data_IF_807121817178
#
_entry.id   IF_807121817178
#
_cell.length_a   1.000
_cell.length_b   1.000
_cell.length_c   1.000
_cell.angle_alpha   90.00
_cell.angle_beta   90.00
_cell.angle_gamma   90.00
#
_symmetry.space_group_name_H-M   'P 1'
#
loop_
_entity.id
_entity.type
_entity.pdbx_description
1 polymer ?
#
# COMPACT_ATOMS: atom_id res chain seq x y z
N UNK A 1 5.61 -11.28 19.45
CA UNK A 1 4.72 -10.83 20.01
C UNK A 1 4.71 -9.48 21.17
N UNK A 2 5.20 -9.19 22.34
CA UNK A 2 5.86 -8.26 23.61
C UNK A 2 5.88 -7.04 22.44
N UNK A 3 7.12 -7.28 21.53
CA UNK A 3 7.53 -6.28 20.94
C UNK A 3 6.66 -5.50 20.27
N UNK A 4 5.49 -5.87 19.68
CA UNK A 4 4.23 -5.34 18.96
C UNK A 4 3.32 -4.61 19.77
N UNK A 5 2.87 -5.33 21.13
CA UNK A 5 1.95 -5.19 21.92
C UNK A 5 2.58 -3.72 22.23
N UNK A 6 4.26 -3.38 23.32
CA UNK A 6 4.54 -2.54 23.17
C UNK A 6 4.89 -1.34 22.63
N UNK A 7 5.37 -1.65 21.23
CA UNK A 7 5.32 -0.75 20.26
C UNK A 7 3.68 -0.29 19.99
N UNK A 8 2.98 -0.53 19.73
CA UNK A 8 1.31 -0.23 19.69
C UNK A 8 1.17 0.53 20.54
N UNK A 9 1.50 0.69 21.85
CA UNK A 9 1.18 1.27 22.98
C UNK A 9 1.76 2.88 23.37
N UNK A 10 2.48 3.14 22.06
CA UNK A 10 2.78 4.30 21.76
C UNK A 10 2.03 4.87 20.73
N UNK A 11 1.63 6.49 21.29
CA UNK A 11 0.71 7.47 20.09
C UNK A 11 1.26 7.63 18.65
N UNK A 12 0.51 7.73 18.22
CA UNK A 12 1.31 7.52 16.47
C UNK A 12 2.16 9.00 15.87
N UNK A 13 2.77 8.97 15.68
CA UNK A 13 3.82 9.80 15.18
C UNK A 13 4.05 10.44 13.70
N UNK A 14 3.17 9.60 12.56
CA UNK A 14 3.07 10.24 11.36
C UNK A 14 1.77 10.97 11.08
N UNK A 15 2.36 12.22 10.16
CA UNK A 15 1.45 12.92 9.63
C UNK A 15 -0.02 12.90 9.40
N UNK A 16 0.17 11.70 8.56
CA UNK A 16 -1.24 10.79 7.60
C UNK A 16 -2.25 10.45 9.04
N UNK A 17 -2.02 10.15 9.85
CA UNK A 17 -2.33 10.33 11.28
C UNK A 17 -3.93 11.22 11.69
N UNK A 18 -3.09 12.13 11.33
CA UNK A 18 -3.72 13.33 12.43
C UNK A 18 -4.56 14.43 10.89
N UNK A 19 -4.02 14.20 9.75
CA UNK A 19 -4.55 14.65 8.37
C UNK A 19 -5.43 13.95 7.26
N UNK A 20 -5.62 12.52 7.59
CA UNK A 20 -6.03 11.59 6.55
C UNK A 20 -7.22 10.71 7.50
N UNK A 21 -6.44 9.72 8.62
CA UNK A 21 -6.88 8.18 8.67
C UNK A 21 -7.57 8.89 10.08
N UNK A 22 -7.20 9.60 10.81
CA UNK A 22 -8.52 9.68 12.25
C UNK A 22 -9.58 10.33 11.81
N UNK A 23 -9.16 11.75 11.20
CA UNK A 23 -10.61 12.34 10.85
C UNK A 23 -11.57 11.31 9.43
N UNK A 24 -11.34 10.52 9.01
CA UNK A 24 -11.95 9.67 7.98
C UNK A 24 -12.71 8.52 8.83
N UNK A 25 -12.16 8.22 9.85
CA UNK A 25 -12.41 6.67 10.72
C UNK A 25 -13.48 7.74 11.61
N UNK A 26 -13.31 8.91 12.34
CA UNK A 26 -14.47 9.10 13.11
C UNK A 26 -15.66 9.85 12.61
N UNK A 27 -15.01 10.64 11.43
CA UNK A 27 -16.57 10.83 10.60
C UNK A 27 -17.36 9.59 10.04
N UNK A 28 -16.85 8.37 9.58
CA UNK A 28 -17.37 7.18 9.37
C UNK A 28 -17.80 6.52 10.40
N UNK A 29 -17.62 6.89 11.77
CA UNK A 29 -18.36 6.20 12.95
C UNK A 29 -19.35 6.62 13.67
N UNK A 30 -19.28 8.35 12.99
CA UNK A 30 -20.52 9.33 13.63
C UNK A 30 -21.50 9.20 12.85
N UNK A 31 -21.18 9.23 11.87
CA UNK A 31 -21.97 10.19 10.81
C UNK A 31 -22.06 8.42 9.64
N UNK A 32 -21.61 7.98 9.29
CA UNK A 32 -21.40 6.95 8.24
C UNK A 32 -21.09 7.20 7.27
N UNK A 33 -21.35 6.85 5.96
CA UNK A 33 -21.45 7.34 4.23
C UNK A 33 -22.68 7.99 4.24
N UNK A 34 -22.11 9.29 3.60
CA UNK A 34 -23.05 10.71 3.30
C UNK A 34 -23.00 10.74 1.40
N UNK A 35 -24.14 10.48 1.25
CA UNK A 35 -24.59 10.84 -0.20
C UNK A 35 -23.33 11.74 -0.72
N UNK A 36 -22.59 11.20 -1.62
CA UNK A 36 -21.67 12.82 -2.40
C UNK A 36 -20.96 13.66 -1.42
N UNK A 37 -20.94 12.92 -0.49
CA UNK A 37 -19.85 13.61 0.65
C UNK A 37 -18.20 14.11 -0.49
N UNK A 38 -17.90 13.18 -1.27
CA UNK A 38 -16.18 13.74 -2.12
C UNK A 38 -17.10 15.55 -2.81
N UNK A 39 -17.92 15.83 -2.73
CA UNK A 39 -17.92 17.61 -3.39
C UNK A 39 -17.65 18.51 -2.25
N UNK A 40 -17.81 17.64 -0.94
CA UNK A 40 -17.22 18.44 0.20
C UNK A 40 -15.74 18.56 0.01
N UNK A 41 -15.37 16.83 0.39
CA UNK A 41 -14.00 16.58 0.72
C UNK A 41 -13.44 15.29 0.11
N UNK A 42 -12.79 15.65 -0.91
CA UNK A 42 -12.57 13.93 -1.97
C UNK A 42 -12.12 13.20 -0.56
N UNK A 43 -11.17 13.26 0.00
CA UNK A 43 -10.69 12.54 1.27
C UNK A 43 -11.75 11.72 2.09
N UNK A 44 -12.31 12.45 2.59
CA UNK A 44 -13.73 11.30 3.30
C UNK A 44 -14.20 10.79 1.74
N UNK A 45 -14.43 11.13 0.74
CA UNK A 45 -14.82 10.27 -0.23
C UNK A 45 -13.99 9.09 -0.56
N UNK A 46 -12.61 9.71 -0.08
CA UNK A 46 -11.42 7.82 -0.56
C UNK A 46 -11.43 6.93 1.10
N UNK A 47 -11.98 7.04 1.76
CA UNK A 47 -12.78 5.92 2.32
C UNK A 47 -12.30 4.89 1.93
N UNK A 48 -11.24 3.90 2.42
CA UNK A 48 -11.13 2.71 2.26
C UNK A 48 -11.88 1.78 2.78
N UNK A 49 -11.79 0.38 2.43
CA UNK A 49 -12.54 -0.78 3.60
C UNK A 49 -11.47 -0.72 4.35
N UNK A 50 -10.25 -0.88 4.87
CA UNK A 50 -9.76 -1.03 6.02
C UNK A 50 -10.43 -0.01 6.90
N UNK A 51 -10.65 1.37 6.60
CA UNK A 51 -11.30 2.87 7.65
C UNK A 51 -12.87 2.40 7.90
N UNK A 52 -13.42 1.70 7.00
CA UNK A 52 -14.86 0.97 7.36
C UNK A 52 -14.70 -0.36 8.44
N UNK A 53 -13.63 -0.75 8.04
CA UNK A 53 -13.29 -1.85 9.17
C UNK A 53 -13.19 -1.19 10.76
N UNK A 54 -12.21 -0.44 11.03
CA UNK A 54 -11.66 0.27 11.39
C UNK A 54 -12.89 1.31 12.31
N UNK A 55 -13.59 1.62 11.67
CA UNK A 55 -14.53 2.66 12.02
C UNK A 55 -15.85 1.90 13.09
N UNK A 56 -16.30 0.32 12.56
CA UNK A 56 -17.07 -0.04 13.33
C UNK A 56 -16.04 -0.86 14.60
N UNK A 57 -14.95 -1.50 14.79
CA UNK A 57 -14.53 -1.44 16.03
C UNK A 57 -14.37 -0.17 16.76
N UNK A 58 -14.22 0.94 16.05
CA UNK A 58 -14.05 1.95 16.79
C UNK A 58 -14.83 2.17 18.18
N UNK A 59 -15.87 1.82 18.49
CA UNK A 59 -16.97 2.16 19.23
C UNK A 59 -17.35 0.90 20.61
N UNK A 60 -16.35 -0.31 19.79
CA UNK A 60 -16.43 -1.26 20.29
C UNK A 60 -15.37 -1.40 21.24
N UNK A 61 -14.42 -2.27 20.46
CA UNK A 61 -13.05 -2.72 21.15
C UNK A 61 -11.99 -1.90 20.49
N UNK A 62 -11.87 -1.00 20.10
CA UNK A 62 -10.57 -0.28 19.53
C UNK A 62 -10.41 1.34 19.59
N UNK A 63 -11.19 2.39 20.28
CA UNK A 63 -11.07 3.36 20.58
C UNK A 63 -10.22 4.18 20.48
N UNK A 64 -8.75 3.47 20.25
CA UNK A 64 -7.31 4.23 19.83
C UNK A 64 -6.97 3.84 18.88
N UNK A 65 -7.85 2.85 17.82
CA UNK A 65 -7.63 2.58 16.56
C UNK A 65 -6.18 2.28 16.02
N UNK A 66 -5.78 0.91 17.05
CA UNK A 66 -4.30 0.09 17.29
C UNK A 66 -4.85 -1.49 16.52
N UNK A 67 -6.00 -1.87 15.78
CA UNK A 67 -6.18 -2.51 15.25
C UNK A 67 -5.48 -3.01 14.37
N UNK A 68 -4.40 -2.32 13.98
CA UNK A 68 -2.96 -2.99 13.34
C UNK A 68 -2.16 -3.42 13.93
N UNK A 69 -2.01 -3.34 15.15
CA UNK A 69 -1.40 -4.16 15.99
C UNK A 69 -1.68 -5.78 16.15
N UNK A 70 -3.50 -5.67 16.14
CA UNK A 70 -3.83 -7.16 16.42
C UNK A 70 -3.34 -7.81 14.91
N UNK A 71 -3.64 -6.93 13.63
CA UNK A 71 -3.05 -7.60 12.28
C UNK A 71 -1.53 -8.11 12.57
N UNK A 72 -0.91 -7.64 12.79
CA UNK A 72 0.75 -7.69 12.82
C UNK A 72 0.51 -9.02 13.71
N UNK A 73 0.17 -8.99 14.59
CA UNK A 73 0.23 -10.37 15.78
C UNK A 73 -0.38 -11.62 14.89
N UNK A 74 -2.02 -11.44 14.36
CA UNK A 74 -2.04 -12.33 13.41
C UNK A 74 -1.39 -12.90 12.10
N UNK A 75 -0.29 -11.97 11.66
CA UNK A 75 0.46 -12.56 10.88
C UNK A 75 2.02 -13.18 11.33
N UNK A 76 2.11 -12.70 12.93
CA UNK A 76 2.97 -13.70 13.47
C UNK A 76 2.70 -15.49 13.36
N UNK A 77 1.01 -15.11 13.72
CA UNK A 77 0.68 -16.88 14.36
C UNK A 77 0.73 -17.19 12.51
N UNK A 78 -0.02 -16.23 11.40
CA UNK A 78 0.25 -16.99 10.13
C UNK A 78 2.05 -17.52 9.78
N UNK A 79 2.58 -16.24 9.90
CA UNK A 79 3.93 -17.26 10.08
C UNK A 79 4.24 -18.52 11.08
N UNK A 80 4.47 -18.68 11.72
CA UNK A 80 4.49 -20.14 12.37
C UNK A 80 3.69 -20.83 12.08
N UNK A 81 2.51 -20.89 11.83
CA UNK A 81 1.41 -22.20 11.17
C UNK A 81 1.98 -22.37 9.78
N UNK A 82 2.53 -21.49 8.88
CA UNK A 82 3.00 -21.77 7.33
C UNK A 82 4.30 -22.67 7.53
N UNK A 83 5.10 -22.62 8.88
CA UNK A 83 6.18 -22.58 8.75
C UNK A 83 7.45 -21.42 7.84
N UNK A 84 6.49 -20.70 7.83
CA UNK A 84 6.85 -19.27 6.67
C UNK A 84 8.39 -18.10 6.80
N UNK A 85 9.14 -18.68 8.03
CA UNK A 85 10.37 -17.87 9.02
C UNK A 85 10.67 -16.84 8.34
N UNK A 86 10.89 -16.88 7.00
CA UNK A 86 11.63 -15.70 5.82
C UNK A 86 10.94 -14.59 6.26
N UNK A 87 9.78 -14.64 6.16
CA UNK A 87 8.60 -13.38 6.35
C UNK A 87 8.59 -12.72 8.01
N UNK A 88 9.23 -13.06 8.45
CA UNK A 88 9.88 -12.21 9.89
C UNK A 88 10.79 -10.91 9.80
N UNK A 89 11.43 -11.26 8.89
CA UNK A 89 12.23 -9.90 8.20
C UNK A 89 11.39 -8.80 7.86
N UNK A 90 10.21 -8.84 7.69
CA UNK A 90 9.34 -7.61 7.12
C UNK A 90 8.57 -6.99 9.12
N UNK A 91 8.05 -7.81 9.66
CA UNK A 91 8.23 -7.17 10.80
C UNK A 91 8.87 -6.49 11.66
N UNK A 92 10.03 -5.89 11.93
CA UNK A 92 10.32 -4.50 12.32
C UNK A 92 9.86 -3.49 11.50
N UNK A 93 9.76 -3.53 9.96
CA UNK A 93 9.59 -2.75 8.72
C UNK A 93 7.90 -2.12 9.40
N UNK A 94 7.20 -3.34 9.60
CA UNK A 94 6.00 -3.26 10.06
C UNK A 94 5.57 -2.31 11.66
N UNK A 95 6.17 -2.53 12.43
CA UNK A 95 6.56 -1.96 13.67
C UNK A 95 6.06 -0.34 13.37
N UNK A 96 6.99 0.39 12.06
CA UNK A 96 6.20 1.67 11.97
C UNK A 96 4.73 1.84 12.03
N UNK A 97 4.10 1.40 11.44
CA UNK A 97 2.95 1.25 11.24
C UNK A 97 1.80 0.59 12.14
N UNK A 98 2.44 0.09 13.11
CA UNK A 98 1.50 -0.43 14.30
C UNK A 98 0.81 0.44 14.83
N UNK A 99 1.58 1.89 15.37
CA UNK A 99 0.70 2.50 16.19
C UNK A 99 -0.31 3.59 15.47
N UNK A 100 -0.36 3.53 14.05
CA UNK A 100 -1.60 4.25 13.16
C UNK A 100 -2.73 3.32 12.45
N UNK A 101 -3.66 3.88 12.06
CA UNK A 101 -4.74 3.13 11.56
C UNK A 101 -4.30 3.08 10.33
N UNK A 102 -3.00 3.38 9.26
CA UNK A 102 -2.95 2.84 8.13
C UNK A 102 -3.52 1.91 7.27
N UNK A 103 -3.95 1.71 5.52
CA UNK A 103 -4.69 1.13 5.15
C UNK A 103 -3.55 0.54 4.53
N UNK A 104 -2.25 0.97 4.50
CA UNK A 104 -0.50 0.47 3.56
C UNK A 104 -0.50 -0.89 4.26
N UNK A 105 -0.32 -1.33 5.50
CA UNK A 105 -0.16 -2.28 6.61
C UNK A 105 -0.85 -3.41 5.89
N UNK A 106 -2.55 -3.47 5.94
CA UNK A 106 -3.09 -4.67 5.86
C UNK A 106 -2.48 -4.89 4.42
N UNK A 107 -2.61 -4.01 2.91
CA UNK A 107 -2.48 -4.14 2.03
C UNK A 107 -1.08 -5.04 1.82
N UNK A 108 -0.31 -4.86 2.64
CA UNK A 108 1.31 -5.23 2.58
C UNK A 108 1.51 -6.98 3.04
N UNK A 109 0.93 -6.92 4.05
CA UNK A 109 0.82 -7.96 4.78
C UNK A 109 -0.37 -9.20 4.17
N UNK A 110 -1.12 -8.49 3.15
CA UNK A 110 -2.17 -9.67 2.17
C UNK A 110 -1.10 -9.87 1.15
N UNK A 111 -0.47 -8.75 0.50
CA UNK A 111 0.22 -9.45 -0.46
C UNK A 111 1.19 -10.36 0.13
N UNK A 112 1.99 -10.18 0.65
CA UNK A 112 3.23 -10.86 1.27
C UNK A 112 2.49 -12.68 1.76
N UNK A 113 1.04 -12.78 2.32
CA UNK A 113 0.38 -13.77 2.31
C UNK A 113 -0.19 -14.52 0.96
N UNK A 114 -0.27 -13.61 0.07
CA UNK A 114 -0.65 -14.36 -1.26
C UNK A 114 0.47 -14.50 -1.77
N UNK A 115 1.32 -14.21 -2.31
CA UNK A 115 2.60 -14.31 -2.94
C UNK A 115 3.18 -15.38 -2.64
N UNK A 116 3.33 -15.97 -0.88
CA UNK A 116 4.16 -16.82 0.04
C UNK A 116 3.20 -18.05 -0.79
N UNK A 117 1.99 -17.74 -0.06
CA UNK A 117 0.96 -19.03 -0.67
C UNK A 117 1.18 -19.55 -2.07
N UNK A 118 1.26 -18.71 -3.49
CA UNK A 118 1.29 -19.27 -4.52
C UNK A 118 2.95 -19.48 -4.65
N UNK A 119 3.91 -19.06 -4.18
CA UNK A 119 5.26 -19.77 -3.73
C UNK A 119 5.12 -21.36 -3.37
N UNK A 120 4.38 -21.33 -2.37
CA UNK A 120 4.04 -23.17 -1.49
C UNK A 120 3.25 -23.87 -2.54
N UNK A 121 2.85 -23.45 -3.68
CA UNK A 121 1.38 -23.94 -4.59
C UNK A 121 0.38 -24.14 -3.78
N UNK A 122 0.24 -23.60 -2.74
CA UNK A 122 -1.74 -23.31 -2.08
C UNK A 122 -2.51 -22.90 -3.09
N UNK A 123 -3.41 -23.38 -3.15
CA UNK A 123 -4.47 -22.72 -4.41
C UNK A 123 -5.91 -23.16 -3.98
N UNK A 124 -6.07 -21.98 -2.83
CA UNK A 124 -6.99 -21.84 -2.40
C UNK A 124 -7.98 -20.44 -2.61
N UNK A 125 -9.22 -20.83 -2.73
CA UNK A 125 -9.98 -19.81 -3.26
C UNK A 125 -10.04 -18.44 -2.62
N UNK A 126 -9.56 -18.78 -1.31
CA UNK A 126 -9.61 -17.67 -0.23
C UNK A 126 -8.27 -16.61 -0.46
N UNK A 127 -6.83 -17.28 -1.30
CA UNK A 127 -6.44 -16.10 -1.65
C UNK A 127 -6.70 -15.35 -2.98
N UNK A 128 -7.34 -16.02 -3.51
CA UNK A 128 -8.51 -14.66 -4.55
C UNK A 128 -8.88 -13.53 -3.62
N UNK A 129 -10.13 -14.43 -2.70
CA UNK A 129 -10.52 -13.22 -1.86
C UNK A 129 -9.86 -12.22 -1.19
N UNK A 130 -8.86 -12.82 -0.68
CA UNK A 130 -7.58 -11.98 -0.07
C UNK A 130 -7.10 -10.53 -1.05
N UNK A 131 -6.69 -11.31 -2.13
CA UNK A 131 -6.67 -10.25 -3.60
C UNK A 131 -7.19 -9.21 -3.74
N UNK A 132 -8.67 -9.72 -3.70
CA UNK A 132 -9.62 -9.13 -4.37
C UNK A 132 -9.54 -7.70 -3.43
N UNK A 133 -10.10 -8.36 -1.58
CA UNK A 133 -9.88 -7.52 -0.50
C UNK A 133 -8.98 -6.58 -0.44
N UNK A 134 -7.31 -7.01 -0.82
CA UNK A 134 -6.52 -5.76 -1.15
C UNK A 134 -6.74 -4.47 -1.73
N UNK A 135 -7.50 -5.12 -3.44
CA UNK A 135 -7.84 -3.80 -4.04
C UNK A 135 -8.78 -3.05 -3.46
N UNK A 136 -9.80 -3.85 -2.77
CA UNK A 136 -10.82 -3.07 -2.20
C UNK A 136 -10.06 -1.59 -0.89
N UNK A 137 -9.55 -2.14 -0.30
CA UNK A 137 -7.96 -1.35 0.35
C UNK A 137 -7.95 -0.24 -0.48
N UNK A 138 -6.98 -0.88 -1.41
CA UNK A 138 -6.33 0.19 -1.94
C UNK A 138 -6.05 -0.16 -3.57
N UNK A 139 -7.09 0.31 -4.15
CA UNK A 139 -7.31 0.17 -5.94
C UNK A 139 -5.53 -0.05 -6.62
N UNK A 140 -4.73 0.88 -6.21
CA UNK A 140 -3.57 0.71 -6.80
C UNK A 140 -2.51 -0.67 -6.99
N UNK A 141 -3.45 -1.30 -6.16
CA UNK A 141 -2.90 -2.85 -5.61
C UNK A 141 -3.90 -3.97 -6.66
N UNK A 142 -4.49 -3.79 -8.04
CA UNK A 142 -5.04 -4.22 -8.83
C UNK A 142 -3.99 -5.80 -9.71
N UNK A 143 -3.12 -5.00 -9.81
CA UNK A 143 -2.23 -6.25 -10.02
C UNK A 143 -1.79 -7.69 -9.32
N UNK A 144 -2.57 -7.98 -8.03
CA UNK A 144 -2.26 -8.20 -7.19
C UNK A 144 -3.15 -9.51 -7.57
N UNK A 145 -4.80 -9.44 -7.63
CA UNK A 145 -5.42 -10.16 -7.98
C UNK A 145 -5.44 -10.28 -9.56
N UNK A 146 -5.22 -9.47 -10.33
CA UNK A 146 -4.75 -10.01 -11.83
C UNK A 146 -3.56 -10.95 -11.96
N UNK A 147 -2.43 -11.11 -10.98
CA UNK A 147 -1.51 -12.02 -10.46
C UNK A 147 -2.16 -13.36 -10.32
N UNK A 148 -2.81 -13.35 -9.40
CA UNK A 148 -3.11 -14.71 -9.28
C UNK A 148 -4.87 -15.57 -9.97
N UNK A 149 -5.66 -14.48 -10.86
CA UNK A 149 -5.93 -15.05 -12.40
C UNK A 149 -5.35 -15.70 -13.27
N UNK A 150 -4.34 -14.76 -13.76
CA UNK A 150 -3.32 -15.02 -14.60
C UNK A 150 -2.61 -16.49 -14.58
N UNK A 151 -2.31 -16.51 -13.01
CA UNK A 151 -1.65 -17.94 -12.63
C UNK A 151 -2.78 -19.06 -12.62
N UNK A 152 -3.54 -18.98 -12.20
CA UNK A 152 -4.68 -19.61 -12.20
C UNK A 152 -5.45 -20.03 -13.70
N UNK A 153 -5.57 -19.32 -14.51
CA UNK A 153 -5.80 -19.65 -15.84
C UNK A 153 -5.00 -20.04 -16.52
N UNK A 154 -3.40 -20.05 -16.18
CA UNK A 154 -2.30 -20.44 -17.09
C UNK A 154 -2.32 -22.11 -16.51
N UNK A 155 -2.41 -22.39 -15.32
CA UNK A 155 -2.60 -23.60 -14.73
C UNK A 155 -4.23 -24.37 -14.81
N UNK A 156 -4.78 -24.25 -15.80
CA UNK A 156 -6.22 -24.20 -16.03
C UNK A 156 -7.01 -24.81 -15.21
N UNK A 157 -7.00 -24.49 -13.81
CA UNK A 157 -7.40 -24.51 -12.36
C UNK A 157 -9.00 -23.38 -12.17
N UNK A 158 -8.98 -22.24 -13.36
CA UNK A 158 -10.01 -21.64 -12.75
C UNK A 158 -11.44 -21.85 -12.55
N UNK A 159 -12.02 -21.79 -11.42
CA UNK A 159 -13.49 -22.41 -11.18
C UNK A 159 -14.48 -21.10 -10.47
N UNK A 160 -15.82 -21.55 -11.37
CA UNK A 160 -16.87 -20.61 -10.61
C UNK A 160 -16.24 -20.29 -9.33
N UNK A 161 -15.74 -20.77 -8.64
CA UNK A 161 -15.55 -19.99 -7.18
C UNK A 161 -14.97 -18.80 -7.31
N UNK A 162 -13.95 -18.95 -7.60
CA UNK A 162 -13.00 -17.33 -7.98
C UNK A 162 -13.59 -16.17 -8.28
N UNK A 163 -15.34 -16.74 -9.23
CA UNK A 163 -16.23 -15.40 -9.65
C UNK A 163 -16.88 -14.73 -8.54
N UNK A 164 -16.79 -15.21 -7.47
CA UNK A 164 -17.87 -14.96 -5.81
C UNK A 164 -17.18 -13.98 -5.45
N UNK A 165 -16.05 -14.26 -5.19
CA UNK A 165 -15.39 -12.95 -4.47
C UNK A 165 -15.39 -11.57 -5.41
N UNK A 166 -14.90 -11.71 -7.00
CA UNK A 166 -14.90 -10.32 -7.27
C UNK A 166 -16.30 -9.64 -7.75
N UNK A 167 -17.44 -10.62 -7.75
CA UNK A 167 -18.86 -10.35 -7.71
C UNK A 167 -19.18 -9.33 -6.55
N UNK A 168 -18.81 -10.21 -5.41
CA UNK A 168 -19.68 -9.54 -4.12
C UNK A 168 -18.27 -8.13 -3.71
N UNK A 169 -17.46 -8.42 -4.12
CA UNK A 169 -16.36 -7.29 -3.71
C UNK A 169 -16.51 -5.88 -4.70
N UNK A 170 -16.75 -6.84 -5.90
CA UNK A 170 -16.87 -5.70 -7.30
C UNK A 170 -18.24 -5.15 -7.32
N UNK A 171 -19.61 -5.11 -6.66
CA UNK A 171 -20.91 -4.99 -6.56
C UNK A 171 -20.27 -3.64 -5.35
N UNK A 172 -20.09 -4.28 -3.75
CA UNK A 172 -20.03 -3.48 -2.92
C UNK A 172 -18.98 -2.10 -3.15
N UNK A 173 -17.69 -2.37 -3.38
CA UNK A 173 -16.69 -1.21 -4.25
C UNK A 173 -17.74 -0.24 -5.18
N UNK A 174 -18.01 -1.13 -6.37
CA UNK A 174 -19.06 -0.07 -6.94
C UNK A 174 -20.16 0.82 -6.36
N UNK A 175 -20.80 0.07 -5.26
CA UNK A 175 -21.71 0.84 -4.32
C UNK A 175 -21.52 2.17 -3.69
N UNK A 176 -20.24 2.18 -3.13
CA UNK A 176 -19.46 2.66 -1.84
C UNK A 176 -18.93 3.99 -3.06
N UNK A 177 -18.96 3.60 -4.12
CA UNK A 177 -18.21 4.79 -5.22
C UNK A 177 -19.53 5.90 -5.69
N UNK A 178 -20.64 5.06 -6.10
CA UNK A 178 -21.48 5.65 -6.53
C UNK A 178 -22.08 6.33 -5.57
N UNK A 179 -22.49 5.69 -4.58
CA UNK A 179 -22.77 6.55 -3.57
C UNK A 179 -21.96 7.96 -2.59
N UNK A 180 -20.79 7.95 -2.83
CA UNK A 180 -19.46 8.78 -2.03
C UNK A 180 -19.43 9.99 -3.43
N UNK A 181 -19.25 9.24 -4.56
CA UNK A 181 -18.60 10.22 -5.66
C UNK A 181 -19.22 10.12 -6.93
N UNK A 182 -20.53 9.72 -7.33
CA UNK A 182 -21.25 9.31 -8.71
C UNK A 182 -20.33 8.93 -9.28
N UNK A 183 -19.17 8.14 -9.29
CA UNK A 183 -18.97 7.54 -10.15
C UNK A 183 -18.47 5.92 -9.81
N UNK A 184 -18.84 5.02 -10.45
CA UNK A 184 -18.93 3.57 -10.04
C UNK A 184 -17.21 2.97 -10.00
N UNK A 185 -16.26 3.85 -10.38
CA UNK A 185 -14.55 3.36 -10.14
C UNK A 185 -13.90 5.18 -10.02
N UNK A 186 -13.23 5.10 -9.11
CA UNK A 186 -12.63 6.21 -8.33
C UNK A 186 -11.22 5.70 -8.45
N UNK A 187 -10.06 6.30 -8.71
CA UNK A 187 -9.73 8.15 -9.03
C UNK A 187 -10.09 8.36 -10.45
N UNK A 188 -10.48 7.25 -11.27
CA UNK A 188 -10.22 7.43 -13.12
C UNK A 188 -12.15 7.63 -13.09
N UNK A 189 -12.33 9.00 -13.59
CA UNK A 189 -13.67 9.22 -13.18
C UNK A 189 -14.69 8.84 -14.57
N UNK A 190 -14.23 7.09 -14.78
CA UNK A 190 -15.33 6.68 -15.90
C UNK A 190 -16.56 6.13 -15.85
N UNK A 191 -17.23 6.35 -16.59
CA UNK A 191 -18.68 5.85 -16.86
C UNK A 191 -19.29 6.91 -16.03
N UNK A 192 -19.76 8.13 -16.44
CA UNK A 192 -20.41 9.27 -15.71
C UNK A 192 -21.79 9.17 -15.74
N UNK A 193 -22.39 8.73 -15.16
CA UNK A 193 -23.87 8.46 -15.00
C UNK A 193 -25.22 9.80 -14.79
N UNK A 194 -23.93 10.80 -14.59
CA UNK A 194 -24.45 12.28 -14.49
C UNK A 194 -25.22 12.00 -13.11
N UNK A 195 -24.85 11.74 -12.51
CA UNK A 195 -25.82 11.88 -10.75
C UNK A 195 -25.48 13.23 -10.37
N UNK A 196 -26.54 14.13 -9.72
CA UNK A 196 -26.48 15.09 -9.14
C UNK A 196 -25.79 15.02 -7.77
N UNK A 197 -24.99 14.24 -7.37
CA UNK A 197 -23.84 14.54 -6.37
C UNK A 197 -22.51 14.03 -6.49
N UNK A 198 -22.57 13.80 -7.94
CA UNK A 198 -21.43 14.27 -8.18
C UNK A 198 -20.39 14.91 -8.14
N UNK A 199 -19.04 15.25 -7.59
CA UNK A 199 -17.92 16.42 -7.75
C UNK A 199 -18.26 17.02 -8.41
N UNK A 200 -17.96 18.57 -8.56
CA UNK A 200 -17.31 19.55 -9.62
C UNK A 200 -16.52 18.91 -10.68
N UNK A 201 -16.85 19.41 -11.48
CA UNK A 201 -15.38 18.99 -12.53
C UNK A 201 -14.38 19.82 -12.37
N UNK A 202 -14.24 21.46 -11.72
CA UNK A 202 -12.72 21.84 -11.10
C UNK A 202 -12.99 21.12 -9.95
N UNK A 203 -13.35 20.70 -9.10
CA UNK A 203 -12.56 19.57 -7.81
C UNK A 203 -12.07 18.21 -8.12
N UNK A 204 -11.79 17.83 -9.50
CA UNK A 204 -11.92 16.27 -10.07
C UNK A 204 -10.28 17.25 -10.93
N UNK A 205 -10.71 18.31 -11.23
CA UNK A 205 -9.05 18.86 -12.19
C UNK A 205 -8.18 19.20 -11.47
N UNK A 206 -8.79 19.60 -10.62
CA UNK A 206 -7.75 20.10 -9.32
C UNK A 206 -6.67 19.16 -8.50
N UNK A 207 -7.71 18.08 -8.54
CA UNK A 207 -7.05 17.56 -7.62
C UNK A 207 -5.93 16.00 -8.18
N UNK A 208 -6.38 15.72 -9.85
CA UNK A 208 -5.86 15.43 -11.13
C UNK A 208 -4.63 16.10 -10.97
N UNK A 209 -4.27 17.66 -10.86
CA UNK A 209 -3.36 18.62 -11.21
C UNK A 209 -2.62 18.28 -9.95
N UNK A 210 -2.67 18.01 -8.59
CA UNK A 210 -1.82 17.85 -7.54
C UNK A 210 -1.30 16.55 -7.27
N UNK A 211 -1.98 15.67 -7.85
CA UNK A 211 -2.00 14.01 -8.04
C UNK A 211 -0.41 14.20 -9.23
N UNK A 212 -0.43 15.06 -9.93
CA UNK A 212 0.32 14.86 -10.96
C UNK A 212 1.99 16.19 -10.39
N UNK A 213 1.29 16.87 -9.58
CA UNK A 213 2.24 17.60 -8.77
C UNK A 213 3.69 17.10 -8.20
N UNK A 214 2.54 16.21 -7.25
CA UNK A 214 3.14 15.24 -6.23
C UNK A 214 4.13 14.19 -6.95
N UNK A 215 4.02 13.86 -7.93
CA UNK A 215 4.74 12.85 -8.53
C UNK A 215 6.43 13.39 -8.87
N UNK A 216 6.23 14.64 -9.08
CA UNK A 216 7.71 15.44 -8.62
C UNK A 216 7.80 15.98 -7.39
N UNK A 217 7.54 16.29 -6.79
CA UNK A 217 7.12 16.25 -5.11
C UNK A 217 6.93 18.38 -5.00
N UNK A 218 5.89 18.60 -5.88
CA UNK A 218 5.79 19.46 -5.78
C UNK A 218 6.50 20.94 -6.56
N UNK A 219 7.59 20.23 -7.03
CA UNK A 219 9.04 21.25 -7.25
C UNK A 219 8.49 21.91 -8.96
N UNK A 220 7.22 21.75 -9.80
CA UNK A 220 7.58 22.08 -10.81
C UNK A 220 6.00 22.14 -10.76
N UNK A 221 5.90 23.60 -11.29
CA UNK A 221 4.08 23.74 -11.62
C UNK A 221 3.58 22.87 -12.58
N UNK A 222 2.20 22.96 -12.53
CA UNK A 222 1.14 22.01 -13.40
C UNK A 222 1.34 22.49 -15.02
N UNK A 223 1.26 23.61 -15.12
CA UNK A 223 1.70 23.99 -16.66
C UNK A 223 2.95 23.31 -17.21
N UNK A 224 4.41 23.70 -16.44
CA UNK A 224 5.52 22.97 -16.58
C UNK A 224 5.56 21.67 -16.71
N UNK A 225 4.68 21.00 -16.28
CA UNK A 225 4.57 19.34 -16.00
C UNK A 225 3.82 18.99 -17.19
N UNK A 226 2.98 19.63 -17.77
CA UNK A 226 2.08 19.76 -19.31
C UNK A 226 3.39 19.57 -20.36
N UNK A 227 3.81 21.33 -20.14
CA UNK A 227 4.99 20.89 -21.16
C UNK A 227 5.85 20.20 -21.64
N UNK A 228 6.21 19.48 -20.70
CA UNK A 228 7.46 18.52 -20.62
C UNK A 228 7.38 17.08 -21.68
N UNK A 229 8.29 17.49 -22.48
CA UNK A 229 8.31 16.37 -23.38
C UNK A 229 8.49 14.78 -22.28
N UNK A 230 7.35 13.54 -23.10
CA UNK A 230 8.13 12.21 -22.17
C UNK A 230 9.53 11.50 -21.94
N UNK A 231 10.75 12.08 -22.20
CA UNK A 231 11.69 12.21 -21.95
C UNK A 231 12.24 13.20 -20.75
N UNK A 232 11.65 14.16 -20.71
CA UNK A 232 11.36 15.62 -19.41
C UNK A 232 11.12 15.04 -18.38
N UNK A 233 9.74 14.26 -18.68
CA UNK A 233 8.95 13.67 -17.67
C UNK A 233 9.71 12.57 -16.67
N UNK A 234 10.48 11.63 -17.55
CA UNK A 234 11.37 10.58 -16.98
C UNK A 234 12.61 11.66 -16.51
N UNK A 235 13.48 12.28 -17.06
CA UNK A 235 14.62 12.45 -16.46
C UNK A 235 14.23 13.63 -15.02
N UNK A 236 13.28 14.53 -15.14
CA UNK A 236 12.80 14.81 -13.69
C UNK A 236 12.41 13.96 -13.08
N UNK A 237 11.53 12.87 -12.83
CA UNK A 237 11.21 11.76 -12.01
C UNK A 237 12.32 11.36 -11.47
N UNK A 238 13.32 11.18 -12.10
CA UNK A 238 14.60 10.57 -11.77
C UNK A 238 15.66 11.63 -10.75
N UNK A 239 15.48 12.66 -11.36
CA UNK A 239 16.15 14.05 -10.40
C UNK A 239 15.69 14.58 -9.52
N UNK A 240 14.39 14.18 -8.96
CA UNK A 240 13.49 14.70 -7.75
C UNK A 240 13.87 14.54 -6.38
N UNK A 241 14.72 14.60 -6.44
CA UNK A 241 14.79 15.31 -4.29
C UNK A 241 15.72 13.82 -4.21
N UNK A 242 15.51 13.82 -2.84
CA UNK A 242 15.64 11.90 -1.97
C UNK A 242 14.50 11.23 -3.15
N UNK A 243 13.43 11.43 -3.03
CA UNK A 243 12.51 10.44 -3.88
C UNK A 243 13.37 10.14 -4.99
N UNK A 244 13.89 10.73 -5.30
CA UNK A 244 15.11 9.73 -6.75
C UNK A 244 16.08 8.16 -6.08
N UNK A 245 16.13 8.59 -5.34
CA UNK A 245 16.72 7.61 -5.34
C UNK A 245 15.92 6.34 -4.71
N UNK A 246 14.55 6.40 -4.33
CA UNK A 246 13.40 5.51 -4.30
C UNK A 246 12.60 5.32 -5.57
N UNK A 247 12.84 5.74 -6.72
CA UNK A 247 12.20 5.73 -8.14
C UNK A 247 13.09 4.58 -8.72
N UNK A 248 14.84 5.02 -8.19
CA UNK A 248 15.91 3.99 -8.75
C UNK A 248 15.57 2.69 -8.38
N UNK A 249 15.03 2.65 -7.17
CA UNK A 249 14.85 1.42 -6.93
C UNK A 249 14.07 0.62 -6.99
N UNK A 250 13.13 1.34 -7.46
CA UNK A 250 11.65 0.48 -8.36
C UNK A 250 12.35 -0.26 -9.43
N UNK A 251 13.61 0.74 -10.47
CA UNK A 251 13.90 -0.50 -11.83
C UNK A 251 14.70 -1.08 -11.07
N UNK A 252 15.37 -0.90 -10.03
CA UNK A 252 16.53 -1.93 -9.37
C UNK A 252 15.36 -3.13 -9.20
N UNK A 253 14.47 -3.27 -8.11
CA UNK A 253 13.69 -4.08 -7.87
C UNK A 253 12.96 -4.88 -9.19
N UNK A 254 12.53 -4.02 -10.26
CA UNK A 254 11.91 -4.86 -11.14
C UNK A 254 13.19 -5.60 -12.01
N UNK A 255 14.30 -5.31 -11.97
CA UNK A 255 15.40 -5.90 -13.13
C UNK A 255 15.84 -7.13 -11.91
N UNK A 256 15.28 -7.15 -11.13
CA UNK A 256 15.66 -8.18 -10.20
C UNK A 256 14.50 -9.31 -10.40
N UNK A 257 13.26 -8.70 -9.97
CA UNK A 257 12.37 -9.55 -10.42
C UNK A 257 12.37 -10.60 -11.94
N UNK A 258 12.98 -9.72 -13.12
CA UNK A 258 13.18 -9.81 -14.27
C UNK A 258 14.31 -11.21 -14.12
N UNK A 259 15.55 -10.71 -14.03
CA UNK A 259 16.67 -11.65 -13.18
C UNK A 259 16.17 -13.10 -12.79
N UNK A 260 15.46 -13.38 -11.97
CA UNK A 260 14.61 -14.04 -11.60
C UNK A 260 13.23 -14.98 -12.21
N UNK A 261 12.78 -13.97 -12.80
CA UNK A 261 11.91 -14.95 -14.00
C UNK A 261 12.49 -15.83 -14.98
N UNK A 262 14.03 -14.60 -15.71
CA UNK A 262 14.59 -15.81 -16.75
C UNK A 262 15.55 -16.72 -16.33
N UNK A 263 15.99 -16.86 -14.67
CA UNK A 263 16.81 -17.84 -13.76
C UNK A 263 16.25 -19.33 -13.87
N UNK A 264 14.90 -18.52 -13.17
CA UNK A 264 14.30 -19.77 -12.90
C UNK A 264 13.17 -20.43 -13.71
N UNK A 265 13.40 -19.89 -15.09
CA UNK A 265 12.25 -20.04 -16.29
C UNK A 265 10.54 -20.66 -15.60
N UNK A 266 10.38 -20.01 -14.93
CA UNK A 266 9.09 -20.61 -14.17
C UNK A 266 8.36 -19.76 -14.55
N UNK A 267 7.16 -20.00 -15.14
CA UNK A 267 5.85 -19.30 -15.76
C UNK A 267 5.51 -18.30 -14.28
N UNK A 268 5.41 -18.87 -13.18
CA UNK A 268 4.88 -18.12 -11.74
C UNK A 268 5.95 -16.38 -12.01
N UNK A 269 6.99 -16.50 -12.07
CA UNK A 269 7.95 -15.21 -12.25
C UNK A 269 7.79 -14.53 -13.57
N UNK A 270 7.55 -15.31 -14.60
CA UNK A 270 7.25 -14.48 -15.75
C UNK A 270 5.91 -13.72 -15.78
N UNK A 271 4.60 -14.37 -15.19
CA UNK A 271 3.83 -13.90 -14.69
C UNK A 271 3.24 -12.73 -13.35
N UNK A 272 4.34 -12.99 -13.11
CA UNK A 272 4.45 -11.46 -11.79
C UNK A 272 5.03 -10.38 -12.19
N UNK A 273 5.89 -10.33 -12.98
CA UNK A 273 6.79 -9.37 -14.14
C UNK A 273 5.81 -9.21 -14.61
N UNK A 274 5.09 -9.84 -15.60
CA UNK A 274 4.07 -9.09 -15.94
C UNK A 274 3.15 -8.35 -15.78
N UNK A 275 2.57 -8.62 -14.46
CA UNK A 275 1.88 -8.07 -13.65
C UNK A 275 2.64 -6.63 -12.85
N UNK A 276 3.30 -6.92 -12.54
CA UNK A 276 3.95 -5.44 -11.83
C UNK A 276 4.86 -4.66 -13.39
N UNK A 277 4.72 -4.98 -14.06
CA UNK A 277 5.24 -3.95 -15.37
C UNK A 277 4.18 -3.51 -15.66
N UNK A 278 3.05 -4.21 -15.93
CA UNK A 278 1.68 -3.60 -16.19
C UNK A 278 1.12 -2.25 -15.15
N UNK A 279 1.53 -3.06 -13.96
CA UNK A 279 1.46 -1.88 -12.72
C UNK A 279 2.22 -0.60 -12.74
N UNK A 280 3.96 -0.61 -13.63
CA UNK A 280 4.23 0.13 -13.37
C UNK A 280 3.81 1.11 -14.21
N UNK A 281 3.24 0.61 -15.55
CA UNK A 281 3.29 1.60 -16.79
C UNK A 281 1.92 2.33 -16.56
N UNK A 282 1.48 1.62 -15.92
CA UNK A 282 -0.46 2.31 -15.19
C UNK A 282 -0.53 3.03 -14.50
N UNK A 283 0.89 3.61 -13.44
CA UNK A 283 1.22 4.05 -12.39
C UNK A 283 1.64 5.28 -12.74
N UNK A 284 2.94 5.32 -13.94
CA UNK A 284 3.74 6.17 -14.48
C UNK A 284 2.38 7.20 -14.94
N UNK A 285 1.17 6.61 -15.70
CA UNK A 285 0.74 7.81 -16.21
C UNK A 285 -0.17 8.37 -15.56
N UNK A 286 -1.00 7.87 -14.46
CA UNK A 286 -1.82 8.80 -13.63
C UNK A 286 -0.92 9.28 -12.52
N UNK A 287 0.00 8.81 -11.76
CA UNK A 287 0.89 9.46 -10.72
C UNK A 287 1.60 8.82 -10.09
N UNK A 288 3.22 8.73 -10.79
CA UNK A 288 4.22 8.51 -10.61
C UNK A 288 4.67 8.56 -8.90
N UNK A 289 3.73 8.34 -8.19
CA UNK A 289 4.10 8.32 -6.40
C UNK A 289 4.89 7.10 -5.90
N UNK A 290 6.30 7.06 -5.36
CA UNK A 290 7.24 5.77 -5.02
C UNK A 290 6.31 5.07 -4.03
N UNK A 291 5.33 5.88 -3.20
CA UNK A 291 4.40 4.80 -2.32
C UNK A 291 3.46 4.46 -2.67
N UNK A 292 3.34 4.27 -4.09
CA UNK A 292 2.37 3.34 -4.95
C UNK A 292 3.28 1.98 -5.04
N UNK A 293 4.45 2.18 -5.39
CA UNK A 293 5.16 1.62 -5.79
C UNK A 293 5.74 0.43 -4.44
N UNK A 294 5.89 0.56 -3.55
CA UNK A 294 5.63 0.07 -1.96
C UNK A 294 5.80 -1.64 -2.12
N UNK A 295 4.71 -1.94 -3.09
CA UNK A 295 4.55 -3.17 -2.88
C UNK A 295 5.64 -4.12 -4.10
N UNK A 296 6.07 -3.06 -4.90
CA UNK A 296 7.09 -3.85 -5.90
C UNK A 296 8.60 -4.10 -4.64
N UNK A 297 8.84 -3.02 -4.56
CA UNK A 297 10.04 -3.56 -3.56
C UNK A 297 9.92 -4.62 -2.68
N UNK A 298 8.32 -4.63 -2.06
CA UNK A 298 8.25 -6.02 -1.09
C UNK A 298 8.57 -7.23 -1.69
N UNK A 299 8.08 -7.34 -3.21
CA UNK A 299 8.12 -8.60 -3.95
C UNK A 299 9.57 -8.73 -4.34
N UNK A 300 10.48 -7.89 -4.54
CA UNK A 300 11.63 -8.51 -4.37
C UNK A 300 12.62 -8.65 -3.19
N UNK A 301 11.89 -8.12 -2.37
CA UNK A 301 12.50 -8.56 -1.34
C UNK A 301 12.50 -9.72 -0.76
N UNK A 302 10.76 -10.10 -0.81
CA UNK A 302 10.63 -12.11 -0.78
C UNK A 302 11.33 -12.71 -1.93
N UNK A 303 11.66 -12.65 -2.88
CA UNK A 303 12.43 -13.07 -3.69
C UNK A 303 14.00 -13.43 -3.09
N UNK A 304 14.11 -12.44 -2.71
CA UNK A 304 15.77 -12.39 -2.46
C UNK A 304 15.83 -13.10 -1.01
N UNK A 305 14.95 -13.27 -0.33
CA UNK A 305 14.94 -13.88 1.50
C UNK A 305 14.46 -15.02 1.20
N UNK A 306 13.71 -15.42 0.47
CA UNK A 306 12.85 -16.75 0.46
C UNK A 306 13.48 -17.95 0.94
N UNK A 307 14.89 -17.77 0.69
CA UNK A 307 15.66 -19.06 1.18
C UNK A 307 16.59 -18.89 2.30
N UNK A 308 16.47 -17.77 2.62
CA UNK A 308 17.09 -17.41 4.15
C UNK A 308 16.20 -18.90 5.34
N UNK A 309 17.57 -18.96 6.28
CA UNK A 309 17.45 -20.61 7.11
C UNK A 309 16.54 -19.99 8.26
N UNK A 310 15.26 -20.46 9.11
CA UNK A 310 15.01 -19.80 10.46
C UNK A 310 15.39 -19.48 11.48
N UNK A 311 16.67 -19.71 11.48
CA UNK A 311 17.42 -19.51 12.57
C UNK A 311 18.12 -17.63 12.76
N UNK A 312 18.57 -17.51 11.15
CA UNK A 312 18.95 -16.47 10.48
C UNK A 312 17.85 -15.46 10.31
N UNK A 313 16.36 -15.64 10.27
CA UNK A 313 15.52 -14.87 10.02
C UNK A 313 14.92 -14.60 11.36
N UNK A 314 14.93 -15.59 12.40
CA UNK A 314 14.61 -14.93 13.62
C UNK A 314 15.88 -14.18 14.02
N UNK A 315 16.89 -14.02 13.95
CA UNK A 315 18.07 -13.41 14.39
C UNK A 315 17.50 -12.35 14.05
N UNK A 316 17.91 -12.10 12.38
CA UNK A 316 17.22 -10.51 12.01
C UNK A 316 16.31 -10.25 12.05
N UNK A 317 15.62 -10.30 12.45
CA UNK A 317 13.89 -9.66 12.47
C UNK A 317 14.22 -9.46 14.12
N UNK A 318 14.61 -10.14 15.04
CA UNK A 318 15.11 -9.54 16.63
C UNK A 318 15.42 -8.24 16.79
N UNK A 319 16.90 -8.87 16.11
CA UNK A 319 17.95 -7.34 16.23
C UNK A 319 17.20 -6.12 15.65
N UNK A 320 16.55 -6.15 14.60
CA UNK A 320 16.04 -5.02 13.85
C UNK A 320 14.94 -4.75 14.27
N UNK A 321 14.02 -5.56 14.77
CA UNK A 321 12.71 -4.97 15.90
C UNK A 321 13.34 -3.91 17.15
N UNK A 322 14.02 -4.72 17.55
CA UNK A 322 14.67 -4.07 18.98
C UNK A 322 15.31 -2.95 18.11
N UNK A 323 16.19 -2.54 17.30
CA UNK A 323 16.51 -1.91 16.66
C UNK A 323 15.61 -0.35 16.35
N UNK A 324 14.58 -0.68 15.38
CA UNK A 324 13.48 0.06 15.16
C UNK A 324 13.15 0.26 16.70
N UNK A 325 12.30 -0.67 17.34
CA UNK A 325 11.52 0.01 18.79
C UNK A 325 12.43 1.05 19.51
N UNK A 326 13.43 0.92 19.70
CA UNK A 326 14.76 2.05 20.75
C UNK A 326 14.61 3.50 20.11
N UNK A 327 14.84 3.25 18.55
CA UNK A 327 14.95 4.28 17.85
C UNK A 327 13.78 5.38 17.70
N UNK A 328 12.42 4.17 17.58
CA UNK A 328 11.25 4.76 18.21
C UNK A 328 10.70 5.39 19.49
N UNK A 329 11.33 4.86 20.26
CA UNK A 329 10.89 5.35 22.05
C UNK A 329 11.74 5.99 22.37
N UNK A 330 13.19 6.12 21.44
CA UNK A 330 13.90 7.03 22.11
C UNK A 330 14.76 8.65 21.08
N UNK A 331 13.72 8.96 20.61
CA UNK A 331 14.35 10.02 19.55
C UNK A 331 15.16 10.72 19.53
N UNK A 332 15.64 11.08 21.01
CA UNK A 332 17.00 12.00 21.58
C UNK A 332 18.34 11.16 21.48
N UNK A 333 18.06 9.44 21.78
CA UNK A 333 19.13 8.39 21.45
C UNK A 333 20.00 8.60 20.74
N UNK A 334 19.02 8.60 18.69
CA UNK A 334 19.71 8.72 17.74
C UNK A 334 20.03 9.88 17.43
N UNK A 335 19.64 11.66 18.25
CA UNK A 335 19.90 12.60 17.75
C UNK A 335 21.16 12.89 18.50
N UNK A 336 21.54 12.46 19.86
CA UNK A 336 22.49 12.42 20.02
C UNK A 336 24.07 11.75 19.32
N UNK A 337 23.27 10.66 18.38
CA UNK A 337 24.30 9.57 17.47
C UNK A 337 24.88 10.36 16.55
N UNK A 338 24.12 11.82 16.12
CA UNK A 338 24.46 12.73 14.99
C UNK A 338 23.84 12.52 13.56
N UNK A 339 22.66 10.90 13.70
CA UNK A 339 22.62 10.51 12.38
C UNK A 339 21.76 11.90 11.73
N UNK A 340 21.05 12.13 12.53
CA UNK A 340 19.93 13.46 11.68
C UNK A 340 21.16 14.61 11.35
N UNK A 341 22.47 15.19 11.94
CA UNK A 341 23.01 16.18 10.95
C UNK A 341 23.56 15.28 9.71
N UNK A 342 24.01 14.22 9.85
CA UNK A 342 24.63 13.23 8.56
C UNK A 342 23.55 13.75 7.21
N UNK A 343 21.96 13.75 7.87
CA UNK A 343 20.76 13.25 6.70
C UNK A 343 20.48 15.10 6.15
N UNK A 344 20.84 15.92 7.37
CA UNK A 344 20.73 17.09 6.98
C UNK A 344 21.33 18.52 6.19
N UNK A 345 21.60 18.20 4.85
CA UNK A 345 21.25 18.96 3.86
C UNK A 345 20.02 19.24 3.58
N UNK A 346 19.24 18.16 4.39
CA UNK A 346 18.24 18.23 4.39
C UNK A 346 17.08 20.03 5.16
N UNK A 347 17.55 21.40 4.57
CA UNK A 347 17.04 22.60 4.70
C UNK A 347 15.47 22.38 5.84
N UNK A 348 15.53 22.69 6.70
CA UNK A 348 14.04 22.73 8.06
C UNK A 348 13.50 24.31 7.10
N UNK A 349 13.36 25.01 6.05
CA UNK A 349 12.84 25.95 5.01
C UNK A 349 11.80 25.00 4.34
N UNK A 350 11.35 23.93 4.57
CA UNK A 350 10.51 23.15 3.67
C UNK A 350 9.29 22.44 4.65
N UNK A 351 8.75 23.35 5.99
CA UNK A 351 7.79 22.81 7.30
C UNK A 351 7.42 23.89 7.32
N UNK A 352 6.69 24.83 6.50
CA UNK A 352 5.39 25.61 6.30
C UNK A 352 5.10 25.76 5.08
#
# INVERSE_FOLDING_TARGET
MIIIVFAGSFPPHLFDHFGYYDPTISFLSEVGFVKGISNLDLLLGQSSFWHIYQALFSHLSDPFLKINAYLLILFLIYIYERRQHFLLIFVPLFLIFVQQPSPDLPVVIITLIVISELLNQNKSPVIFCLSVFAFCIKPIVFWLPLFVLLNQFHQRKLNFKYIIPLAVFGILLMIKNLWLFGFPVFPAAFFDLNLPWKPSQEILTYSSQIGLMKSYDMKYSYQQIIDFNFFDKIYHWFTVGYKSVLNAGIIVSLIFIAYFAIREKSRFYTVLLFCLILKTIIILLFSAQYRFFLDVYIVALVLIIKKLSEDRAVLIALFLSVFITVNFTFPGFVQKLGMGKRMSDFRWLQLY
#
